data_IF_976438332109
#
_entry.id   IF_976438332109
#
_cell.length_a   1.000
_cell.length_b   1.000
_cell.length_c   1.000
_cell.angle_alpha   90.00
_cell.angle_beta   90.00
_cell.angle_gamma   90.00
#
_symmetry.space_group_name_H-M   'P 1'
#
loop_
_entity.id
_entity.type
_entity.pdbx_description
1 polymer ?
#
# COMPACT_ATOMS: atom_id res chain seq x y z
N UNK A 1 32.55 15.77 -0.45
CA UNK A 1 31.81 15.20 -0.06
C UNK A 1 32.09 14.34 1.27
N UNK A 2 31.47 14.18 2.96
CA UNK A 2 31.49 13.42 3.73
C UNK A 2 30.70 12.90 3.72
N UNK A 3 31.03 11.06 3.39
CA UNK A 3 29.83 10.03 3.60
C UNK A 3 29.85 10.25 5.32
N UNK A 4 28.70 9.84 6.45
CA UNK A 4 28.85 9.96 7.20
C UNK A 4 27.19 9.12 7.70
N UNK A 5 27.31 8.04 9.03
CA UNK A 5 26.02 7.46 9.46
C UNK A 5 25.15 7.97 9.47
N UNK A 6 23.88 8.90 9.18
CA UNK A 6 22.40 9.00 8.89
C UNK A 6 21.71 8.54 9.79
N UNK A 7 21.98 7.43 10.54
CA UNK A 7 20.79 6.83 11.08
C UNK A 7 21.44 5.22 11.39
N UNK A 8 20.38 4.61 12.09
CA UNK A 8 20.19 2.95 12.38
C UNK A 8 18.80 2.67 12.33
N UNK A 9 18.95 1.21 11.34
CA UNK A 9 17.67 0.53 11.54
C UNK A 9 17.92 -0.47 12.09
N UNK A 10 16.59 -1.09 12.52
CA UNK A 10 17.15 -2.60 13.09
C UNK A 10 15.90 -3.70 12.53
N UNK A 11 16.59 -5.02 11.74
CA UNK A 11 16.08 -5.83 11.51
C UNK A 11 15.66 -7.04 12.92
N UNK A 12 14.50 -7.62 12.28
CA UNK A 12 14.12 -8.77 13.12
C UNK A 12 13.07 -9.85 12.56
N UNK A 13 13.50 -10.64 12.71
CA UNK A 13 12.78 -11.66 12.17
C UNK A 13 13.45 -13.07 12.02
N UNK A 14 12.15 -14.15 11.56
CA UNK A 14 12.21 -15.59 11.78
C UNK A 14 12.59 -16.08 10.28
N UNK A 15 13.15 -17.13 10.14
CA UNK A 15 12.78 -17.93 8.84
C UNK A 15 12.77 -19.55 9.05
N UNK A 16 12.21 -20.46 8.33
CA UNK A 16 11.75 -21.04 8.01
C UNK A 16 11.99 -22.22 6.59
N UNK A 17 13.03 -23.34 6.79
CA UNK A 17 13.00 -24.10 5.74
C UNK A 17 12.32 -25.61 6.03
N UNK A 18 11.72 -26.05 5.47
CA UNK A 18 11.45 -27.55 5.67
C UNK A 18 11.55 -28.07 4.33
N UNK A 19 12.45 -29.22 4.19
CA UNK A 19 12.46 -29.93 2.93
C UNK A 19 12.27 -31.27 3.27
N UNK A 20 10.98 -32.07 3.09
CA UNK A 20 10.45 -33.56 3.07
C UNK A 20 9.80 -33.98 2.49
N UNK A 21 10.75 -35.31 2.35
CA UNK A 21 10.13 -36.59 1.20
C UNK A 21 8.88 -37.36 1.90
N UNK A 22 7.99 -36.66 1.36
CA UNK A 22 6.52 -37.81 2.41
C UNK A 22 5.85 -39.09 1.63
N UNK A 23 6.82 -39.10 0.95
CA UNK A 23 6.28 -40.64 0.10
C UNK A 23 7.58 -41.14 -0.86
N UNK A 24 7.87 -42.28 -0.40
CA UNK A 24 8.95 -42.72 -1.53
C UNK A 24 8.57 -44.32 -1.62
N UNK A 25 8.01 -44.97 -2.82
CA UNK A 25 8.41 -46.27 -3.04
C UNK A 25 8.89 -46.32 -4.69
N UNK A 26 8.88 -47.33 -4.96
CA UNK A 26 9.67 -47.91 -6.42
C UNK A 26 8.81 -46.67 -7.42
N UNK A 27 7.78 -46.85 -7.58
CA UNK A 27 7.85 -46.16 -9.07
C UNK A 27 7.07 -44.95 -8.64
N UNK A 28 6.90 -44.14 -7.18
CA UNK A 28 6.35 -42.86 -6.93
C UNK A 28 7.52 -42.62 -5.96
N UNK A 29 7.75 -41.02 -5.95
CA UNK A 29 8.14 -40.26 -4.70
C UNK A 29 7.79 -38.78 -4.49
N UNK A 30 7.20 -37.98 -3.53
CA UNK A 30 6.58 -37.20 -3.23
C UNK A 30 7.30 -36.25 -2.54
N UNK A 31 8.19 -35.45 -3.06
CA UNK A 31 9.33 -34.01 -2.24
C UNK A 31 8.10 -33.15 -1.75
N UNK A 32 8.18 -32.11 -1.19
CA UNK A 32 8.06 -30.68 -0.52
C UNK A 32 9.14 -30.06 -0.31
N UNK A 33 9.21 -28.47 -0.60
CA UNK A 33 9.79 -27.85 -0.43
C UNK A 33 9.29 -26.79 0.24
N UNK A 34 9.65 -26.37 1.69
CA UNK A 34 8.47 -24.92 2.37
C UNK A 34 9.48 -24.30 2.76
N UNK A 35 9.21 -22.83 2.33
CA UNK A 35 9.26 -22.08 3.31
C UNK A 35 9.33 -20.87 3.66
N UNK A 36 9.35 -19.96 4.50
CA UNK A 36 8.43 -18.88 5.09
C UNK A 36 9.90 -17.87 5.92
N UNK A 37 9.82 -17.11 5.57
CA UNK A 37 10.41 -15.92 6.43
C UNK A 37 9.30 -14.60 6.86
N UNK A 38 9.36 -14.58 8.05
CA UNK A 38 8.58 -12.86 8.44
C UNK A 38 9.44 -12.05 9.07
N UNK A 39 9.61 -10.61 8.49
CA UNK A 39 10.88 -9.53 8.71
C UNK A 39 9.78 -8.85 9.29
N UNK A 40 10.55 -7.80 10.09
CA UNK A 40 9.72 -6.76 10.89
C UNK A 40 11.54 -5.64 10.29
N UNK A 41 11.20 -4.25 9.82
CA UNK A 41 12.18 -3.39 9.60
C UNK A 41 11.58 -2.11 10.93
N UNK A 42 12.54 -1.50 11.45
CA UNK A 42 12.09 0.02 12.07
C UNK A 42 13.29 0.37 12.47
N UNK A 43 13.32 2.12 12.44
CA UNK A 43 13.99 3.05 12.73
C UNK A 43 14.42 3.19 14.10
N UNK A 44 15.51 3.01 14.31
CA UNK A 44 16.13 3.14 16.03
C UNK A 44 16.55 4.42 16.17
N UNK A 45 17.12 5.08 14.99
CA UNK A 45 18.00 6.44 15.59
C UNK A 45 18.30 6.96 14.75
N UNK A 46 17.96 8.86 14.55
CA UNK A 46 18.75 9.69 12.92
C UNK A 46 19.43 10.08 13.85
N UNK A 47 20.89 10.61 12.89
CA UNK A 47 21.22 11.84 13.33
C UNK A 47 20.77 13.25 13.03
N UNK A 48 19.81 13.15 12.08
CA UNK A 48 18.85 14.41 12.31
C UNK A 48 17.32 14.14 12.60
N UNK A 49 16.86 14.57 13.72
CA UNK A 49 15.23 14.37 13.72
C UNK A 49 14.98 15.75 14.70
N UNK A 50 13.52 15.73 13.88
CA UNK A 50 12.65 16.23 14.76
C UNK A 50 11.31 16.07 15.17
N UNK A 51 10.82 17.01 16.57
CA UNK A 51 9.48 16.51 16.76
C UNK A 51 8.50 16.31 15.79
N UNK A 52 7.48 16.07 15.01
CA UNK A 52 7.17 16.18 13.92
C UNK A 52 5.01 15.91 14.56
N UNK A 53 5.09 16.22 15.58
CA UNK A 53 3.63 16.85 15.90
C UNK A 53 3.25 18.14 15.14
N UNK A 54 3.95 18.73 15.09
CA UNK A 54 3.30 20.26 14.45
C UNK A 54 3.22 19.37 12.90
N UNK A 55 3.76 18.48 12.57
CA UNK A 55 3.23 18.15 10.82
C UNK A 55 2.28 17.56 10.83
N UNK A 56 1.43 16.78 11.62
CA UNK A 56 -0.50 16.55 11.49
C UNK A 56 -0.66 15.81 12.60
N UNK A 57 -2.26 15.43 12.38
CA UNK A 57 -2.51 14.68 13.82
C UNK A 57 -2.22 13.39 13.86
N UNK A 58 -1.83 12.71 12.87
CA UNK A 58 -1.42 11.30 12.28
C UNK A 58 0.07 11.12 13.24
N UNK A 59 0.92 12.13 13.32
CA UNK A 59 2.11 11.72 13.37
C UNK A 59 2.28 12.65 15.13
N UNK A 60 1.47 13.06 15.75
CA UNK A 60 1.79 13.23 17.31
C UNK A 60 2.52 12.77 18.31
N UNK A 61 3.22 13.23 18.68
CA UNK A 61 4.09 12.76 19.84
C UNK A 61 5.75 11.59 18.92
N UNK A 62 5.89 11.26 17.25
CA UNK A 62 6.79 11.21 16.69
C UNK A 62 7.76 11.94 16.82
N UNK A 63 9.08 11.40 16.63
CA UNK A 63 9.92 11.64 16.24
C UNK A 63 10.72 11.37 14.98
N UNK A 64 11.17 12.26 13.92
CA UNK A 64 11.58 11.88 13.04
C UNK A 64 12.63 12.90 11.54
N UNK A 65 13.02 12.34 10.81
CA UNK A 65 12.72 13.42 9.31
C UNK A 65 11.89 13.24 8.84
N UNK A 66 11.24 14.35 8.54
CA UNK A 66 9.87 14.16 7.87
C UNK A 66 10.37 14.62 6.62
N UNK A 67 11.33 15.14 5.95
CA UNK A 67 11.37 15.28 4.19
C UNK A 67 11.97 13.98 3.70
N UNK A 68 12.24 12.91 4.56
CA UNK A 68 12.90 11.86 3.74
C UNK A 68 11.80 10.74 4.33
N UNK A 69 11.32 11.06 5.38
CA UNK A 69 9.49 10.41 5.93
C UNK A 69 10.41 9.16 6.70
N UNK A 70 11.46 9.36 7.46
CA UNK A 70 12.15 8.55 8.30
C UNK A 70 11.36 8.97 9.65
N UNK A 71 11.14 7.62 10.08
CA UNK A 71 10.02 8.16 11.55
C UNK A 71 10.54 7.26 12.39
N UNK A 72 11.19 7.48 14.01
CA UNK A 72 11.56 6.88 14.58
C UNK A 72 10.43 5.98 15.31
N UNK A 73 10.80 4.39 15.21
CA UNK A 73 9.84 3.42 15.71
C UNK A 73 8.92 2.76 14.15
N UNK A 74 8.88 3.47 13.42
CA UNK A 74 8.35 3.31 11.97
C UNK A 74 9.42 2.44 10.65
N UNK A 75 9.21 1.82 9.91
CA UNK A 75 9.59 1.17 9.05
C UNK A 75 10.31 2.39 8.04
N UNK A 76 11.19 2.07 7.70
CA UNK A 76 12.04 2.67 7.03
C UNK A 76 11.35 3.34 5.41
N UNK A 77 10.39 2.14 4.68
CA UNK A 77 9.60 2.02 3.62
C UNK A 77 8.24 2.44 3.88
N UNK A 78 7.89 3.40 4.58
CA UNK A 78 6.38 3.73 5.07
C UNK A 78 5.63 4.39 3.21
N UNK A 79 4.71 4.06 3.45
CA UNK A 79 3.47 4.67 2.87
C UNK A 79 2.58 6.01 3.66
N UNK A 80 3.06 7.29 3.16
CA UNK A 80 2.61 8.59 3.89
C UNK A 80 1.94 8.91 2.65
N UNK A 81 0.04 9.12 3.21
CA UNK A 81 -0.30 9.60 1.96
C UNK A 81 -1.76 10.00 2.51
N UNK A 82 -2.58 10.90 1.69
CA UNK A 82 -4.08 10.87 2.39
C UNK A 82 -4.99 9.54 1.65
N UNK A 83 -5.56 9.47 3.16
CA UNK A 83 -7.02 8.39 2.51
C UNK A 83 -8.28 8.98 2.48
N UNK A 84 -8.87 7.95 1.54
CA UNK A 84 -10.49 8.32 1.22
C UNK A 84 -11.57 7.60 1.65
N UNK A 85 -12.46 8.25 2.08
CA UNK A 85 -13.61 7.17 2.66
C UNK A 85 -14.42 7.10 1.41
N UNK A 86 -14.45 6.59 0.21
CA UNK A 86 -15.30 6.12 -0.79
C UNK A 86 -15.03 7.49 -1.66
N UNK A 87 -16.33 7.88 -2.68
CA UNK A 87 -16.91 8.83 -3.57
C UNK A 87 -18.04 9.01 -2.80
N UNK A 88 -18.57 10.82 -2.79
CA UNK A 88 -19.53 11.46 -2.54
C UNK A 88 -20.90 10.85 -3.19
N UNK A 89 -22.02 10.66 -1.91
CA UNK A 89 -23.14 9.78 -3.20
C UNK A 89 -24.39 11.40 -3.29
N UNK A 90 -25.14 10.83 -3.53
CA UNK A 90 -26.05 12.65 -3.90
C UNK A 90 -26.94 12.99 -2.72
N UNK A 91 -26.87 12.48 -1.55
CA UNK A 91 -27.57 12.73 -0.38
C UNK A 91 -26.38 13.52 0.74
N UNK A 92 -25.07 13.25 0.07
CA UNK A 92 -24.24 14.53 0.74
C UNK A 92 -23.72 15.12 -0.65
N UNK A 93 -24.40 15.75 -0.97
CA UNK A 93 -23.98 17.22 -1.91
C UNK A 93 -23.15 18.44 -1.19
N UNK A 94 -24.41 18.67 -0.06
CA UNK A 94 -24.03 19.60 1.16
C UNK A 94 -22.76 19.41 1.75
N UNK A 95 -22.34 17.91 2.23
CA UNK A 95 -20.94 17.87 2.51
C UNK A 95 -19.72 18.11 1.95
N UNK A 96 -19.74 17.00 0.30
CA UNK A 96 -19.45 17.30 -0.76
C UNK A 96 -19.16 19.01 -0.95
N UNK A 97 -19.16 19.51 -0.91
CA UNK A 97 -19.58 21.48 -1.62
C UNK A 97 -18.50 22.06 0.15
N UNK A 98 -18.80 21.48 1.03
CA UNK A 98 -17.68 22.40 2.38
C UNK A 98 -16.27 22.08 1.24
N UNK A 99 -16.16 20.99 1.07
CA UNK A 99 -14.52 20.11 0.12
C UNK A 99 -14.38 20.95 -1.07
N UNK A 100 -15.72 21.62 -1.89
CA UNK A 100 -15.87 22.21 -3.25
C UNK A 100 -15.67 21.05 -3.81
N UNK A 101 -16.06 20.29 -3.74
CA UNK A 101 -16.32 18.61 -4.13
C UNK A 101 -17.66 18.59 -4.67
N UNK A 102 -18.50 17.84 -5.12
CA UNK A 102 -19.29 17.47 -5.60
C UNK A 102 -20.32 15.81 -5.59
N UNK A 103 -21.27 15.33 -5.19
CA UNK A 103 -21.86 13.85 -6.11
C UNK A 103 -20.48 13.00 -7.10
N UNK A 104 -20.40 11.85 -7.06
CA UNK A 104 -19.13 11.38 -7.46
C UNK A 104 -17.80 12.06 -7.35
N UNK A 105 -17.18 12.99 -7.02
CA UNK A 105 -15.89 13.35 -6.57
C UNK A 105 -15.30 12.54 -5.56
N UNK A 106 -14.37 11.47 -4.90
CA UNK A 106 -13.48 11.14 -3.84
C UNK A 106 -13.86 12.10 -2.62
N UNK A 107 -14.09 11.42 -1.98
CA UNK A 107 -14.43 11.69 0.00
C UNK A 107 -13.08 11.83 0.61
N UNK A 108 -12.35 12.69 0.43
CA UNK A 108 -10.84 12.57 1.93
C UNK A 108 -11.49 12.63 2.81
N UNK A 109 -10.42 12.29 3.61
CA UNK A 109 -10.75 11.72 5.33
C UNK A 109 -9.60 13.26 5.30
N UNK A 110 -10.79 13.95 6.09
CA UNK A 110 -10.49 14.86 7.20
C UNK A 110 -10.36 14.63 8.43
N UNK A 111 -8.72 14.64 8.67
CA UNK A 111 -8.41 13.43 10.00
C UNK A 111 -8.31 14.69 11.44
N UNK A 112 -7.85 15.48 11.05
CA UNK A 112 -7.93 16.88 12.28
C UNK A 112 -9.78 17.55 12.12
N UNK A 113 -10.78 17.55 11.27
CA UNK A 113 -11.80 17.80 11.51
C UNK A 113 -11.96 19.75 11.50
N UNK A 114 -10.42 20.16 10.62
CA UNK A 114 -10.83 21.55 10.55
C UNK A 114 -12.12 22.53 9.38
N UNK A 115 -11.91 21.19 8.28
CA UNK A 115 -12.73 21.89 7.22
C UNK A 115 -11.84 21.89 6.01
N UNK A 116 -10.71 21.50 5.93
CA UNK A 116 -9.50 21.57 4.95
C UNK A 116 -8.81 20.33 4.40
N UNK A 117 -8.72 19.97 3.59
CA UNK A 117 -7.87 19.18 3.13
C UNK A 117 -6.52 19.37 2.70
N UNK A 118 -5.37 19.02 3.62
CA UNK A 118 -4.22 19.57 4.00
C UNK A 118 -3.11 18.69 4.08
N UNK A 119 -1.45 18.35 4.33
CA UNK A 119 -1.16 17.56 4.47
C UNK A 119 -0.81 17.03 6.04
N UNK A 120 -1.87 17.44 6.93
CA UNK A 120 -2.35 17.61 8.30
C UNK A 120 -2.80 16.12 8.27
N UNK A 121 -3.76 15.93 6.96
CA UNK A 121 -4.65 14.94 7.21
C UNK A 121 -3.89 13.52 6.30
N UNK A 122 -2.40 13.36 6.25
CA UNK A 122 -2.00 12.59 5.85
C UNK A 122 -1.76 11.00 6.86
N UNK A 123 -2.15 9.56 6.60
CA UNK A 123 -1.52 8.87 7.54
C UNK A 123 -0.45 8.41 6.83
N UNK A 124 -0.17 6.86 8.14
CA UNK A 124 1.04 5.90 7.62
C UNK A 124 0.44 5.31 7.18
N UNK A 125 -0.03 4.55 5.75
CA UNK A 125 -0.71 4.17 5.32
C UNK A 125 -0.55 2.85 4.83
N UNK A 126 0.78 2.23 5.47
CA UNK A 126 1.41 1.14 5.59
C UNK A 126 2.99 1.19 4.87
N UNK A 127 3.65 0.16 4.31
CA UNK A 127 4.81 0.04 3.30
C UNK A 127 4.79 -1.06 2.45
N UNK A 128 6.20 -0.49 1.95
CA UNK A 128 6.15 -1.54 0.88
C UNK A 128 7.15 -2.88 1.11
N UNK A 129 7.53 -2.90 2.33
CA UNK A 129 8.32 -4.01 2.57
C UNK A 129 7.58 -5.25 2.66
N UNK A 130 7.12 -6.64 2.22
CA UNK A 130 6.07 -7.22 2.79
C UNK A 130 6.25 -7.76 4.41
N UNK A 131 5.19 -7.77 5.34
CA UNK A 131 5.77 -8.91 6.27
C UNK A 131 6.24 -10.20 6.86
N UNK A 132 5.12 -10.96 5.61
CA UNK A 132 5.63 -12.30 5.13
C UNK A 132 5.99 -12.66 3.53
N UNK A 133 6.06 -13.80 3.83
CA UNK A 133 7.07 -14.07 2.78
C UNK A 133 7.29 -15.47 2.61
N UNK A 134 6.69 -16.48 1.49
CA UNK A 134 7.14 -17.71 1.58
C UNK A 134 7.03 -18.78 0.25
N UNK A 135 7.06 -19.84 0.46
CA UNK A 135 6.71 -20.90 -0.74
C UNK A 135 6.78 -22.02 -0.54
N UNK A 136 5.95 -22.83 -1.28
CA UNK A 136 5.85 -24.21 -1.65
C UNK A 136 6.23 -24.63 -2.84
N UNK A 137 7.67 -25.62 -2.63
CA UNK A 137 7.41 -26.56 -4.17
C UNK A 137 7.36 -27.71 -3.95
N UNK A 138 5.92 -28.55 -4.63
CA UNK A 138 5.91 -29.99 -4.88
C UNK A 138 6.48 -30.38 -5.83
N UNK A 139 7.13 -31.67 -6.13
CA UNK A 139 8.01 -32.55 -6.76
C UNK A 139 7.25 -33.84 -6.64
N UNK A 140 6.17 -34.02 -8.01
CA UNK A 140 5.80 -35.93 -7.55
C UNK A 140 6.66 -36.57 -9.06
N UNK A 141 6.91 -37.36 -8.99
CA UNK A 141 7.84 -38.27 -9.50
C UNK A 141 6.81 -39.70 -9.93
N UNK A 142 6.47 -40.12 -10.78
CA UNK A 142 5.86 -41.02 -10.94
C UNK A 142 6.40 -41.87 -12.45
N UNK A 143 7.34 -43.19 -12.05
CA UNK A 143 7.81 -44.01 -13.10
C UNK A 143 9.14 -43.05 -14.14
N UNK A 144 8.64 -43.08 -15.25
CA UNK A 144 9.39 -41.82 -16.42
C UNK A 144 8.62 -40.39 -16.21
N UNK A 145 7.51 -40.35 -15.45
CA UNK A 145 7.09 -38.81 -15.17
C UNK A 145 7.23 -37.76 -14.39
N UNK A 146 7.66 -36.89 -14.31
CA UNK A 146 7.95 -35.51 -13.24
C UNK A 146 6.99 -34.69 -13.38
N UNK A 147 6.22 -34.28 -12.34
CA UNK A 147 5.60 -33.49 -12.45
C UNK A 147 6.03 -32.23 -11.43
N UNK A 148 6.17 -30.82 -11.61
CA UNK A 148 6.88 -29.77 -10.28
C UNK A 148 5.90 -28.68 -10.49
N UNK A 149 5.37 -28.62 -9.13
CA UNK A 149 4.76 -27.13 -8.96
C UNK A 149 4.97 -26.21 -7.84
N UNK A 150 5.29 -24.93 -8.31
CA UNK A 150 5.74 -23.74 -6.67
C UNK A 150 4.71 -23.13 -6.45
N UNK A 151 3.90 -22.54 -6.03
CA UNK A 151 3.46 -21.87 -4.90
C UNK A 151 4.27 -20.85 -4.50
N UNK A 152 4.16 -19.26 -4.77
CA UNK A 152 4.77 -18.10 -3.87
C UNK A 152 3.93 -17.06 -3.32
N UNK A 153 3.85 -16.88 -2.30
CA UNK A 153 2.91 -15.63 -1.41
C UNK A 153 4.10 -14.59 -0.87
N UNK A 154 3.28 -13.52 -0.74
CA UNK A 154 3.88 -12.37 0.07
C UNK A 154 2.67 -11.88 0.87
N UNK A 155 2.85 -10.98 1.79
CA UNK A 155 1.61 -9.91 2.29
C UNK A 155 2.32 -9.34 3.36
N UNK A 156 1.47 -8.40 3.62
CA UNK A 156 1.78 -6.62 4.42
C UNK A 156 2.41 -5.69 3.71
N UNK A 157 2.88 -6.30 2.52
CA UNK A 157 3.30 -4.93 1.92
C UNK A 157 2.07 -4.10 1.11
N UNK A 158 1.99 -2.55 0.70
CA UNK A 158 1.40 -2.08 -0.01
C UNK A 158 2.36 -1.56 -0.86
N UNK A 159 1.92 -1.42 -2.42
CA UNK A 159 2.39 -1.09 -3.44
C UNK A 159 1.79 0.07 -4.47
N UNK A 160 2.52 1.14 -4.50
CA UNK A 160 1.78 2.27 -5.25
C UNK A 160 1.35 1.75 -6.81
N UNK A 161 0.42 1.86 -7.34
CA UNK A 161 0.38 1.26 -8.28
C UNK A 161 0.14 2.18 -9.65
N UNK A 162 1.29 2.68 -10.16
CA UNK A 162 1.52 4.02 -10.99
C UNK A 162 0.81 3.70 -12.19
N UNK A 163 0.80 2.80 -12.74
CA UNK A 163 -0.05 2.41 -13.87
C UNK A 163 -1.20 2.48 -14.08
N UNK A 164 -2.19 2.01 -12.26
CA UNK A 164 -3.45 2.41 -12.68
C UNK A 164 -3.62 4.23 -12.32
N UNK A 165 -3.18 4.64 -11.52
CA UNK A 165 -3.06 6.35 -11.51
C UNK A 165 -2.60 6.80 -12.72
N UNK A 166 -1.75 6.59 -13.76
CA UNK A 166 -1.43 7.47 -14.92
C UNK A 166 -2.31 7.24 -15.84
N UNK A 167 -2.47 5.48 -16.04
CA UNK A 167 -3.20 5.47 -17.06
C UNK A 167 -4.70 5.00 -17.34
N UNK A 168 -5.08 5.08 -16.00
CA UNK A 168 -6.25 4.17 -16.17
C UNK A 168 -7.38 4.97 -14.80
N UNK A 169 -6.95 5.63 -14.30
CA UNK A 169 -7.97 6.65 -13.17
C UNK A 169 -7.79 8.56 -13.78
N UNK A 170 -6.41 8.12 -14.59
CA UNK A 170 -6.25 9.73 -15.26
C UNK A 170 -7.60 10.24 -16.29
N UNK A 171 -8.04 11.65 -15.95
CA UNK A 171 -9.01 11.89 -16.80
C UNK A 171 -8.34 12.88 -18.00
N UNK A 172 -6.85 12.98 -18.08
CA UNK A 172 -5.68 13.41 -18.58
C UNK A 172 -5.79 13.27 -20.43
N UNK A 173 -5.18 13.71 -20.87
CA UNK A 173 -4.82 13.52 -22.40
C UNK A 173 -4.12 12.31 -22.95
N UNK A 174 -3.98 11.37 -21.79
CA UNK A 174 -3.40 10.16 -21.70
C UNK A 174 -3.83 8.97 -21.56
N UNK A 175 -5.51 8.98 -21.39
CA UNK A 175 -6.09 7.56 -21.00
C UNK A 175 -6.04 6.45 -22.42
N UNK A 176 -5.29 6.23 -22.77
CA UNK A 176 -5.01 4.55 -23.43
C UNK A 176 -5.10 3.58 -23.09
N UNK A 177 -6.18 3.03 -22.26
CA UNK A 177 -6.39 1.94 -21.47
C UNK A 177 -8.09 1.27 -21.79
N UNK A 178 -8.12 0.37 -22.36
CA UNK A 178 -9.10 0.11 -22.18
C UNK A 178 -10.02 -0.69 -21.36
N UNK A 179 -9.65 -0.96 -20.26
CA UNK A 179 -10.13 -1.28 -18.66
C UNK A 179 -11.53 -0.65 -18.51
N UNK A 180 -12.39 -1.27 -18.64
CA UNK A 180 -13.69 -0.64 -18.53
C UNK A 180 -13.72 -0.85 -16.71
N UNK A 181 -14.64 0.46 -16.14
CA UNK A 181 -14.71 0.18 -14.93
C UNK A 181 -16.26 1.05 -14.95
N UNK A 182 -16.75 0.47 -13.89
CA UNK A 182 -18.22 0.45 -12.94
C UNK A 182 -17.52 1.95 -12.42
N UNK A 183 -17.53 2.82 -12.81
CA UNK A 183 -17.48 4.22 -11.80
C UNK A 183 -18.61 4.87 -11.53
N UNK A 184 -18.76 5.68 -10.71
CA UNK A 184 -20.00 5.95 -10.25
C UNK A 184 -20.63 6.92 -10.95
N UNK A 185 -22.18 6.58 -10.84
CA UNK A 185 -23.27 7.85 -11.83
C UNK A 185 -24.63 7.48 -10.98
N UNK A 186 -25.54 8.53 -10.78
CA UNK A 186 -26.32 8.29 -9.61
C UNK A 186 -26.97 7.43 -9.80
N UNK A 187 -27.00 6.21 -11.31
CA UNK A 187 -27.65 4.69 -11.39
C UNK A 187 -26.66 3.77 -10.71
N UNK A 188 -25.81 4.27 -10.74
CA UNK A 188 -24.63 3.43 -10.02
C UNK A 188 -23.96 4.04 -9.16
N UNK A 189 -24.38 4.24 -7.88
CA UNK A 189 -24.02 4.48 -6.96
C UNK A 189 -22.68 3.88 -5.71
N UNK A 190 -21.68 3.40 -6.65
CA UNK A 190 -19.95 2.95 -5.95
C UNK A 190 -19.55 3.81 -5.20
N UNK A 191 -18.49 3.23 -4.49
CA UNK A 191 -17.68 3.96 -3.66
C UNK A 191 -16.26 3.30 -3.88
N UNK A 192 -16.07 2.59 -5.27
CA UNK A 192 -14.81 2.17 -5.65
C UNK A 192 -14.03 3.09 -6.87
N UNK A 193 -15.22 3.24 -7.64
CA UNK A 193 -14.39 4.33 -8.05
C UNK A 193 -15.25 5.59 -8.61
N UNK A 194 -14.45 6.88 -8.52
CA UNK A 194 -15.12 8.40 -8.65
C UNK A 194 -15.46 8.48 -9.93
N UNK A 195 -16.47 9.35 -10.80
CA UNK A 195 -16.90 9.68 -11.68
C UNK A 195 -15.75 10.45 -12.42
N UNK A 196 -15.28 10.26 -13.52
CA UNK A 196 -14.01 10.92 -14.42
C UNK A 196 -14.70 12.46 -14.23
N UNK A 197 -13.59 13.08 -13.84
CA UNK A 197 -14.18 14.70 -13.80
C UNK A 197 -12.71 15.36 -13.61
N UNK A 198 -12.57 16.37 -14.52
CA UNK A 198 -11.36 17.35 -14.30
C UNK A 198 -11.10 18.10 -13.23
N UNK A 199 -12.50 18.33 -12.31
CA UNK A 199 -12.82 19.36 -11.79
C UNK A 199 -13.17 18.44 -10.30
N UNK A 200 -12.55 17.52 -9.79
CA UNK A 200 -12.19 16.61 -8.75
C UNK A 200 -11.33 17.06 -8.03
N UNK A 201 -11.52 18.05 -7.12
CA UNK A 201 -9.80 18.22 -6.23
C UNK A 201 -9.13 17.70 -5.63
N UNK A 202 -9.62 16.46 -6.07
CA UNK A 202 -8.97 15.08 -5.10
C UNK A 202 -8.02 14.21 -5.60
N UNK A 203 -8.36 14.27 -7.69
CA UNK A 203 -8.08 13.49 -8.18
C UNK A 203 -6.75 13.15 -8.34
N UNK A 204 -5.97 14.20 -7.97
CA UNK A 204 -4.43 14.09 -8.75
C UNK A 204 -3.76 14.09 -7.57
N UNK A 205 -3.33 15.04 -6.64
CA UNK A 205 -2.30 14.58 -6.00
C UNK A 205 -2.27 14.41 -4.46
N UNK A 206 -3.25 13.79 -3.92
CA UNK A 206 -3.79 13.64 -2.72
C UNK A 206 -2.94 12.00 -2.38
N UNK A 207 -2.53 11.38 -2.84
CA UNK A 207 -1.97 9.91 -2.35
C UNK A 207 -3.44 8.81 -1.70
N UNK A 208 -4.30 8.80 -3.14
CA UNK A 208 -5.43 8.05 -3.19
C UNK A 208 -4.77 6.99 -2.22
N UNK A 209 -6.03 6.05 -0.98
CA UNK A 209 -5.96 4.83 -0.91
C UNK A 209 -6.32 3.49 -1.90
N UNK A 210 -6.82 3.77 -2.68
CA UNK A 210 -7.42 3.05 -3.74
C UNK A 210 -6.61 2.24 -4.95
N UNK A 211 -5.32 3.03 -4.48
CA UNK A 211 -4.48 2.88 -5.67
C UNK A 211 -2.86 2.11 -5.17
N UNK A 212 -3.21 1.63 -3.85
CA UNK A 212 -1.85 1.35 -2.97
C UNK A 212 -2.52 -0.48 -3.21
#
# INVERSE_FOLDING_TARGET
SVTANVGSVRNTGIEFLINSENIRTKDFTWHTQFNFAYNKNKIVDLAYKEDLSPRGLSLQGMVGDYNNLWIIGQPIDINFSMMTQGVYQLDEEAEAAKYGARPGHYKPLDLNKDGEITDADRVINGKHTPDFTGGMTNTFTYKDFDLSFQLSFQTGAKVYNQYLVSFALEYNTQNFNNLRREYWTPENPTNDFHQPSSSDPYDRDKGRSDTW
#
